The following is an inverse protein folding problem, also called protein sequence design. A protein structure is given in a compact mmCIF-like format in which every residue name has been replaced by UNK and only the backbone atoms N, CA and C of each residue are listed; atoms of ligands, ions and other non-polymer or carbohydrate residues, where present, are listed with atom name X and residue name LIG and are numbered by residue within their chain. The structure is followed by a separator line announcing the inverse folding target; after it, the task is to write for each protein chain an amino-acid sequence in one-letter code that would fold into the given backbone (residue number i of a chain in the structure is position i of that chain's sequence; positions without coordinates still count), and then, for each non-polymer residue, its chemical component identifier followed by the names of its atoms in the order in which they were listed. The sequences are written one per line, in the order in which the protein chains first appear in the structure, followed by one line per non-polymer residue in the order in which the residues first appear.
data_IF_199784616499
#
_entry.id   IF_199784616499
#
_cell.length_a   1.000
_cell.length_b   1.000
_cell.length_c   1.000
_cell.angle_alpha   90.00
_cell.angle_beta   90.00
_cell.angle_gamma   90.00
#
_symmetry.space_group_name_H-M   'P 1'
#
loop_
_entity.id
_entity.type
_entity.pdbx_description
1 polymer ?
#
# COMPACT_ATOMS: atom_id res chain seq x y z
N UNK A 1 12.48 -32.27 -53.73
CA UNK A 1 12.86 -32.14 -53.01
C UNK A 1 12.70 -31.36 -52.14
N UNK A 2 12.34 -31.30 -51.90
CA UNK A 2 12.26 -30.38 -51.50
C UNK A 2 11.67 -29.41 -51.24
N UNK A 3 11.88 -29.19 -50.30
CA UNK A 3 11.52 -28.35 -49.89
C UNK A 3 11.76 -27.49 -49.02
N UNK A 4 11.39 -27.36 -48.86
CA UNK A 4 10.94 -26.64 -48.07
C UNK A 4 10.77 -25.41 -47.35
N UNK A 5 10.77 -25.07 -46.98
CA UNK A 5 10.41 -24.63 -46.21
C UNK A 5 10.21 -23.91 -45.72
N UNK A 6 10.29 -23.16 -45.25
CA UNK A 6 10.05 -22.86 -44.82
C UNK A 6 9.43 -22.10 -43.96
N UNK A 7 9.52 -21.73 -43.21
CA UNK A 7 9.14 -20.59 -42.60
C UNK A 7 8.64 -20.29 -42.06
N UNK A 8 8.91 -19.71 -41.53
CA UNK A 8 8.30 -18.94 -40.48
C UNK A 8 8.08 -18.38 -39.90
N UNK A 9 8.41 -18.11 -40.01
CA UNK A 9 8.07 -17.58 -38.62
C UNK A 9 7.70 -16.84 -37.89
N UNK A 10 7.81 -15.88 -37.84
CA UNK A 10 7.50 -15.46 -37.33
C UNK A 10 7.09 -14.77 -36.62
N UNK A 11 7.24 -14.28 -36.06
CA UNK A 11 6.35 -13.46 -35.51
C UNK A 11 6.53 -12.73 -34.76
N UNK A 12 6.79 -12.83 -34.37
CA UNK A 12 6.37 -11.62 -33.82
C UNK A 12 5.74 -11.16 -32.78
N UNK A 13 6.15 -10.62 -32.22
CA UNK A 13 5.40 -10.06 -31.64
C UNK A 13 5.35 -9.28 -30.87
N UNK A 14 5.36 -8.93 -30.35
CA UNK A 14 5.16 -7.99 -29.95
C UNK A 14 4.80 -7.62 -29.22
N UNK A 15 4.82 -6.97 -28.60
CA UNK A 15 4.76 -6.36 -28.23
C UNK A 15 4.28 -5.57 -27.55
N UNK A 16 3.86 -5.59 -26.92
CA UNK A 16 3.59 -4.68 -26.67
C UNK A 16 3.54 -4.33 -26.15
N UNK A 17 2.92 -4.13 -25.68
CA UNK A 17 3.01 -3.45 -24.63
C UNK A 17 3.26 -2.38 -24.04
N UNK A 18 3.17 -2.51 -23.65
CA UNK A 18 3.66 -1.98 -23.13
C UNK A 18 3.64 -0.67 -22.85
N UNK A 19 3.21 -0.23 -23.12
CA UNK A 19 2.67 0.77 -23.26
C UNK A 19 2.19 0.94 -21.89
N UNK A 20 2.50 1.48 -21.46
CA UNK A 20 2.03 1.28 -20.69
C UNK A 20 2.50 2.41 -20.17
N UNK A 21 2.88 2.82 -20.06
CA UNK A 21 3.22 3.76 -19.49
C UNK A 21 2.77 4.87 -19.79
N UNK A 22 2.30 5.60 -20.27
CA UNK A 22 2.27 6.80 -20.21
C UNK A 22 1.97 7.36 -19.33
N UNK A 23 2.04 8.26 -19.41
CA UNK A 23 2.27 9.18 -18.32
C UNK A 23 1.04 9.65 -18.29
N UNK A 24 0.30 9.37 -17.39
CA UNK A 24 -0.95 10.38 -17.30
C UNK A 24 -0.80 11.56 -17.49
N UNK A 25 -1.85 12.29 -17.79
CA UNK A 25 -1.93 13.45 -17.29
C UNK A 25 -1.97 13.60 -16.07
N UNK A 26 -2.37 14.23 -15.73
CA UNK A 26 -1.81 14.39 -14.04
C UNK A 26 -0.96 14.22 -13.44
N UNK A 27 -0.27 12.90 -14.19
CA UNK A 27 0.60 12.55 -13.37
C UNK A 27 1.33 12.50 -12.50
N UNK A 28 0.23 12.09 -11.08
CA UNK A 28 0.63 12.23 -9.99
C UNK A 28 0.99 10.42 -9.56
N UNK A 29 1.44 9.70 -10.38
CA UNK A 29 1.47 8.32 -9.63
C UNK A 29 2.89 8.58 -9.30
N UNK A 30 2.39 7.29 -8.12
CA UNK A 30 4.07 7.59 -7.48
C UNK A 30 4.68 6.25 -8.36
N UNK A 31 6.00 5.37 -7.28
CA UNK A 31 6.64 4.66 -8.00
C UNK A 31 6.01 3.47 -7.83
N UNK A 32 4.60 3.32 -7.05
CA UNK A 32 3.92 1.85 -7.26
C UNK A 32 3.03 2.14 -8.39
N UNK A 33 2.86 3.36 -8.88
CA UNK A 33 1.57 3.66 -10.30
C UNK A 33 0.28 3.69 -9.22
N UNK A 34 0.05 4.15 -8.35
CA UNK A 34 -0.85 5.04 -7.14
C UNK A 34 -1.30 6.42 -7.68
N UNK A 35 -2.44 7.11 -7.98
CA UNK A 35 -2.94 8.07 -8.34
C UNK A 35 -2.86 8.92 -6.58
N UNK A 36 -1.89 9.88 -6.23
CA UNK A 36 -2.26 10.19 -5.00
C UNK A 36 -3.45 11.13 -5.11
N UNK A 37 -3.57 11.79 -6.01
CA UNK A 37 -4.55 13.20 -6.60
C UNK A 37 -6.02 12.64 -5.89
N UNK A 38 -5.84 11.19 -6.05
CA UNK A 38 -7.37 10.50 -5.72
C UNK A 38 -7.37 9.51 -4.50
N UNK A 39 -6.24 10.32 -3.80
CA UNK A 39 -6.28 9.22 -3.00
C UNK A 39 -6.12 8.29 -2.26
N UNK A 40 -5.17 7.66 -3.61
CA UNK A 40 -4.68 5.85 -3.70
C UNK A 40 -3.30 6.11 -2.69
N UNK A 41 -2.65 5.09 -2.38
CA UNK A 41 -1.96 5.19 -1.32
C UNK A 41 -1.41 3.55 -1.88
N UNK A 42 0.35 3.15 -2.03
CA UNK A 42 0.29 2.06 -1.93
C UNK A 42 0.35 1.00 -0.57
N UNK A 43 -0.07 0.49 -0.76
CA UNK A 43 -0.51 -0.59 0.37
C UNK A 43 0.75 -1.91 0.77
N UNK A 44 1.88 -2.03 1.05
CA UNK A 44 2.53 -2.97 1.30
C UNK A 44 1.96 -4.36 1.85
N UNK A 45 0.92 -4.06 2.74
CA UNK A 45 0.40 -5.41 3.48
C UNK A 45 -0.55 -5.91 2.25
N UNK A 46 -1.66 -5.36 1.78
CA UNK A 46 -2.11 -5.62 0.33
C UNK A 46 -1.61 -5.40 -1.13
N UNK A 47 -0.54 -5.37 -1.25
CA UNK A 47 -0.14 -5.47 -2.37
C UNK A 47 -0.66 -4.76 -3.81
N UNK A 48 -1.16 -3.62 -3.24
CA UNK A 48 -1.92 -2.89 -4.34
C UNK A 48 -2.64 -1.34 -3.58
N UNK A 49 -2.64 -0.52 -4.76
CA UNK A 49 -3.06 0.95 -4.33
C UNK A 49 -4.21 0.52 -3.43
N UNK A 50 -4.19 1.48 -2.32
CA UNK A 50 -5.56 1.34 -1.53
C UNK A 50 -5.91 3.12 -1.15
N UNK A 51 -7.46 3.22 -1.38
CA UNK A 51 -7.46 4.63 -0.52
C UNK A 51 -7.82 4.34 0.36
N UNK A 52 -7.04 4.55 1.72
CA UNK A 52 -7.05 3.95 3.21
C UNK A 52 -8.14 4.33 4.10
N UNK A 53 -8.93 5.27 3.77
CA UNK A 53 -10.12 5.09 4.76
C UNK A 53 -11.23 4.34 3.88
N UNK A 54 -11.08 3.71 2.95
CA UNK A 54 -11.88 2.74 2.70
C UNK A 54 -11.36 1.16 3.02
N UNK A 55 -10.04 1.07 3.27
CA UNK A 55 -9.64 -0.24 3.23
C UNK A 55 -9.70 -0.27 4.49
N UNK A 56 -9.57 0.88 5.48
CA UNK A 56 -9.08 0.43 7.27
C UNK A 56 -10.29 -0.06 7.95
N UNK A 57 -9.46 -0.82 8.40
CA UNK A 57 -10.03 -2.07 9.27
C UNK A 57 -10.42 -1.04 11.50
N UNK A 58 -9.40 -0.24 11.14
CA UNK A 58 -8.68 0.64 12.42
C UNK A 58 -9.11 2.29 12.29
N UNK A 59 -9.79 3.39 12.43
CA UNK A 59 -9.53 4.42 12.20
C UNK A 59 -9.79 5.10 13.85
N UNK A 60 -8.61 6.38 13.86
CA UNK A 60 -8.74 6.89 14.95
C UNK A 60 -8.32 7.94 14.53
N UNK A 61 -7.95 9.12 16.00
CA UNK A 61 -7.41 10.95 15.24
C UNK A 61 -5.94 10.55 15.55
N UNK A 62 -5.69 11.13 14.60
CA UNK A 62 -3.83 11.45 14.86
C UNK A 62 -3.52 12.54 16.19
N UNK A 63 -2.84 11.45 17.34
CA UNK A 63 -2.54 12.02 18.56
C UNK A 63 -1.50 13.59 18.53
N UNK A 64 -1.29 13.93 17.42
CA UNK A 64 -0.43 15.36 17.21
C UNK A 64 -1.69 16.24 16.84
N UNK A 65 -2.14 15.77 16.00
CA UNK A 65 -3.50 16.61 15.30
C UNK A 65 -4.74 15.60 15.32
N UNK A 66 -5.76 16.50 16.01
CA UNK A 66 -6.68 15.23 16.30
C UNK A 66 -7.67 15.74 15.03
N UNK A 67 -7.55 16.94 13.69
CA UNK A 67 -7.94 17.13 12.68
C UNK A 67 -7.56 16.10 11.43
N UNK A 68 -6.71 15.60 11.81
CA UNK A 68 -6.51 14.32 10.70
C UNK A 68 -6.69 12.78 11.28
N UNK A 69 -6.94 12.45 10.42
CA UNK A 69 -7.17 11.09 10.74
C UNK A 69 -6.12 9.68 10.10
N UNK A 70 -5.96 8.63 11.18
CA UNK A 70 -5.05 7.77 10.83
C UNK A 70 -5.81 6.56 10.68
N UNK A 71 -5.50 5.66 9.53
CA UNK A 71 -5.87 4.76 9.22
C UNK A 71 -5.19 3.55 9.22
N UNK A 72 -5.44 2.35 9.87
CA UNK A 72 -4.94 1.00 9.73
C UNK A 72 -5.63 0.23 8.70
N UNK A 73 -4.52 -0.24 8.62
CA UNK A 73 -5.27 -2.13 7.51
C UNK A 73 -4.80 -3.13 8.40
N UNK A 74 -5.16 -3.98 8.39
CA UNK A 74 -4.64 -5.13 9.41
C UNK A 74 -4.55 -6.32 8.33
N UNK A 75 -3.37 -7.40 8.61
CA UNK A 75 -3.23 -8.47 7.31
C UNK A 75 -4.72 -9.16 7.73
N UNK A 76 -4.87 -10.17 6.55
CA UNK A 76 -5.99 -10.97 7.12
C UNK A 76 -6.46 -11.85 8.68
N UNK A 77 -4.85 -12.58 8.59
CA UNK A 77 -4.88 -12.97 10.07
C UNK A 77 -4.88 -11.96 11.27
N UNK A 78 -4.49 -10.96 10.71
CA UNK A 78 -4.52 -9.92 12.25
C UNK A 78 -3.18 -9.81 12.59
N UNK A 79 -2.01 -10.34 12.51
CA UNK A 79 -0.75 -10.78 12.82
C UNK A 79 0.10 -9.39 12.35
N UNK A 80 -0.15 -8.75 11.16
CA UNK A 80 0.83 -7.53 10.80
C UNK A 80 -0.67 -6.11 10.98
N UNK A 81 0.00 -5.10 11.05
CA UNK A 81 -0.96 -3.96 10.72
C UNK A 81 0.08 -2.93 10.10
N UNK A 82 -0.69 -1.77 8.86
CA UNK A 82 -0.28 -1.08 8.05
C UNK A 82 -0.61 0.07 8.70
N UNK A 83 0.01 1.16 8.80
CA UNK A 83 -0.03 2.74 9.31
C UNK A 83 -0.20 3.43 8.32
N UNK A 84 -1.33 4.26 8.11
CA UNK A 84 -1.47 5.70 7.16
C UNK A 84 -1.35 6.74 8.38
N UNK A 85 -0.47 7.68 8.16
CA UNK A 85 -0.68 8.75 8.85
C UNK A 85 0.13 9.30 8.57
N UNK A 86 -0.14 11.29 8.96
CA UNK A 86 0.52 11.92 8.36
C UNK A 86 2.50 12.10 8.62
N UNK A 87 2.57 11.42 10.33
CA UNK A 87 4.15 11.46 10.48
C UNK A 87 4.65 10.12 10.11
N UNK A 88 4.37 9.47 9.95
CA UNK A 88 4.48 7.77 9.70
C UNK A 88 4.85 7.95 8.69
N UNK A 89 6.29 7.05 8.03
CA UNK A 89 6.75 6.57 6.84
C UNK A 89 5.88 6.08 6.13
N UNK A 90 6.02 6.19 4.79
CA UNK A 90 4.58 5.26 4.09
C UNK A 90 5.28 3.71 4.42
N UNK A 91 4.49 2.94 4.47
CA UNK A 91 4.52 1.62 4.18
C UNK A 91 5.22 1.18 5.72
N UNK A 92 5.13 1.49 6.65
CA UNK A 92 4.92 1.13 7.64
C UNK A 92 4.20 -0.01 8.26
N UNK A 93 4.92 -1.07 8.60
CA UNK A 93 4.23 -2.22 8.69
C UNK A 93 4.71 -2.98 10.21
N UNK A 94 3.82 -2.80 11.04
CA UNK A 94 3.95 -3.15 12.35
C UNK A 94 3.52 -4.49 12.94
N UNK A 95 3.71 -5.54 13.92
CA UNK A 95 3.72 -7.00 13.99
C UNK A 95 3.19 -7.05 15.67
N UNK A 96 1.93 -7.63 15.89
CA UNK A 96 1.15 -8.11 16.07
C UNK A 96 2.20 -8.11 17.90
N UNK A 97 1.90 -7.39 19.03
CA UNK A 97 2.41 -7.63 20.14
C UNK A 97 1.64 -8.09 21.26
N UNK A 98 1.84 -7.78 22.65
CA UNK A 98 1.14 -7.88 23.61
C UNK A 98 0.19 -6.44 23.68
N UNK A 99 -1.24 -6.66 23.81
CA UNK A 99 -1.69 -4.93 23.65
C UNK A 99 -1.93 -4.40 22.57
N UNK A 100 -1.28 -4.67 21.01
CA UNK A 100 -1.42 -3.96 20.09
C UNK A 100 -0.61 -4.35 18.80
N UNK A 101 0.11 -3.93 18.30
CA UNK A 101 0.77 -3.77 17.25
C UNK A 101 2.21 -2.58 17.53
N UNK A 102 3.55 -3.20 17.05
CA UNK A 102 4.65 -2.26 17.15
C UNK A 102 5.46 -2.63 15.85
N UNK A 103 6.30 -1.64 15.83
CA UNK A 103 7.26 -1.58 14.29
C UNK A 103 8.34 -1.93 15.36
N UNK A 104 9.06 -2.47 14.32
CA UNK A 104 10.35 -3.43 14.72
C UNK A 104 11.55 -2.49 15.51
N UNK A 105 11.56 -1.45 14.96
CA UNK A 105 12.36 -0.25 15.65
C UNK A 105 11.48 0.01 16.99
N UNK A 106 10.70 -0.13 17.16
CA UNK A 106 9.48 0.50 18.58
C UNK A 106 8.96 2.13 18.27
N UNK A 107 9.19 2.48 17.73
CA UNK A 107 9.35 4.14 17.70
C UNK A 107 7.46 4.26 17.14
N UNK A 108 6.85 3.24 16.52
CA UNK A 108 5.61 3.17 15.67
C UNK A 108 5.04 2.15 16.66
N UNK A 109 3.63 2.61 17.23
CA UNK A 109 3.62 1.62 18.22
C UNK A 109 1.26 2.09 18.30
N UNK A 110 0.99 0.88 18.05
CA UNK A 110 -0.86 1.21 18.27
C UNK A 110 -0.73 0.16 19.15
N UNK A 111 -1.45 0.61 20.39
CA UNK A 111 -2.10 -0.01 21.66
C UNK A 111 -3.31 0.12 22.08
N UNK A 112 -3.66 -0.95 22.54
CA UNK A 112 -5.25 -0.58 22.95
C UNK A 112 -5.19 -0.59 24.80
N UNK A 113 -6.34 0.56 24.19
CA UNK A 113 -5.98 1.24 26.40
C UNK A 113 -7.38 1.34 26.46
N UNK A 114 -8.29 0.69 27.63
CA UNK A 114 -9.38 1.44 27.57
C UNK A 114 -10.54 0.57 26.14
N UNK A 115 -10.26 -0.11 25.48
CA UNK A 115 -11.08 -0.40 24.42
C UNK A 115 -10.93 0.33 23.36
N UNK A 116 -9.84 1.70 23.18
CA UNK A 116 -9.80 2.68 22.38
C UNK A 116 -8.03 1.94 21.73
N UNK A 117 -8.34 2.55 20.56
CA UNK A 117 -6.64 2.09 19.95
C UNK A 117 -5.90 3.56 20.31
N UNK A 118 -4.65 3.71 20.41
CA UNK A 118 -3.62 5.11 20.50
C UNK A 118 -2.83 4.51 20.10
N UNK A 119 -2.27 5.83 18.94
CA UNK A 119 -1.25 5.61 18.00
C UNK A 119 0.47 6.15 19.12
N UNK A 120 1.20 5.47 18.88
CA UNK A 120 2.85 6.38 19.55
C UNK A 120 3.45 6.32 18.20
N UNK A 121 4.01 7.83 18.29
CA UNK A 121 4.47 7.72 17.11
C UNK A 121 6.10 8.48 17.18
#
# INVERSE_FOLDING_TARGET
MKTALAAFIAATALSAWAASSEPSLGGDRDAHGCIGSAGYSWSALKQTCVQPWNAADIKLDDPANSTLAVYVVLSADKAQAEIFAADVPQNTLLEAVKGGYASRDGKVRLMRENQQWRLIK
#
